data_IF_743920578821
#
_entry.id   IF_743920578821
#
_cell.length_a   1.000
_cell.length_b   1.000
_cell.length_c   1.000
_cell.angle_alpha   90.00
_cell.angle_beta   90.00
_cell.angle_gamma   90.00
#
_symmetry.space_group_name_H-M   'P 1'
#
loop_
_entity.id
_entity.type
_entity.pdbx_description
1 polymer ?
#
# COMPACT_ATOMS: atom_id res chain seq x y z
N UNK A 1 29.46 0.43 15.91
CA UNK A 1 28.76 0.13 17.25
C UNK A 1 26.95 -0.05 16.61
N UNK A 2 26.54 -1.17 16.97
CA UNK A 2 24.61 -0.82 16.63
C UNK A 2 24.35 0.08 17.19
N UNK A 3 24.08 1.00 17.04
CA UNK A 3 23.22 2.34 18.05
C UNK A 3 21.75 2.18 17.95
N UNK A 4 21.11 2.31 19.26
CA UNK A 4 19.72 2.09 19.52
C UNK A 4 19.17 3.14 19.64
N UNK A 5 17.82 3.55 19.89
CA UNK A 5 17.26 4.69 19.92
C UNK A 5 15.84 4.10 20.63
N UNK A 6 15.16 5.09 21.48
CA UNK A 6 13.98 4.74 21.56
C UNK A 6 12.86 6.31 20.97
N UNK A 7 11.82 5.54 20.35
CA UNK A 7 10.94 6.51 19.72
C UNK A 7 9.65 6.78 19.88
N UNK A 8 9.02 7.78 20.70
CA UNK A 8 8.26 8.39 21.19
C UNK A 8 7.01 9.28 20.28
N UNK A 9 5.94 9.18 20.56
CA UNK A 9 4.84 9.83 19.22
C UNK A 9 5.39 10.85 18.78
N UNK A 10 5.82 11.87 19.15
CA UNK A 10 6.26 12.95 18.80
C UNK A 10 8.01 12.99 18.07
N UNK A 11 8.51 12.18 18.20
CA UNK A 11 9.86 12.14 17.54
C UNK A 11 9.39 11.10 16.37
N UNK A 12 8.47 10.65 16.07
CA UNK A 12 8.23 9.86 14.79
C UNK A 12 8.34 10.59 13.57
N UNK A 13 8.31 11.66 13.67
CA UNK A 13 9.12 12.80 12.62
C UNK A 13 10.56 12.91 12.19
N UNK A 14 11.19 12.22 13.15
CA UNK A 14 12.79 12.58 13.30
C UNK A 14 13.07 10.97 12.50
N UNK A 15 12.49 9.74 12.87
CA UNK A 15 12.38 8.58 12.26
C UNK A 15 12.36 8.34 10.94
N UNK A 16 10.67 9.14 10.43
CA UNK A 16 10.86 9.38 9.28
C UNK A 16 11.49 10.06 8.30
N UNK A 17 12.00 11.06 9.18
CA UNK A 17 13.08 11.75 8.07
C UNK A 17 14.43 10.84 7.99
N UNK A 18 14.78 10.46 9.04
CA UNK A 18 16.07 8.95 8.91
C UNK A 18 15.65 7.57 7.83
N UNK A 19 14.29 7.57 7.81
CA UNK A 19 14.30 6.24 7.14
C UNK A 19 14.41 7.05 5.07
N UNK A 20 14.22 8.18 5.63
CA UNK A 20 14.20 8.60 3.53
C UNK A 20 15.57 9.57 3.58
N UNK A 21 16.92 9.21 4.60
CA UNK A 21 17.64 10.13 4.78
C UNK A 21 18.86 9.39 3.46
N UNK A 22 18.77 10.11 2.14
CA UNK A 22 19.61 9.79 0.98
C UNK A 22 21.17 9.63 1.29
N UNK A 23 21.27 10.47 2.53
CA UNK A 23 22.70 9.82 3.01
C UNK A 23 23.00 8.88 3.87
N UNK A 24 21.45 8.15 4.11
CA UNK A 24 22.59 6.78 5.42
C UNK A 24 22.60 5.79 4.53
N UNK A 25 23.76 5.36 4.87
CA UNK A 25 24.45 4.24 4.25
C UNK A 25 23.85 3.03 5.00
N UNK A 26 23.72 2.96 5.89
CA UNK A 26 23.30 2.07 7.01
C UNK A 26 21.78 1.55 7.26
N UNK A 27 21.64 -0.02 6.94
CA UNK A 27 20.30 -0.49 7.24
C UNK A 27 19.88 0.03 8.56
N UNK A 28 18.38 0.15 8.52
CA UNK A 28 17.90 0.88 9.86
C UNK A 28 16.86 0.16 10.52
N UNK A 29 16.71 -0.76 11.42
CA UNK A 29 15.81 -1.42 12.10
C UNK A 29 14.90 -0.74 12.76
N UNK A 30 13.48 -1.34 12.38
CA UNK A 30 12.06 -0.41 13.52
C UNK A 30 11.70 -1.97 14.39
N UNK A 31 11.61 -1.41 15.52
CA UNK A 31 10.86 -2.15 16.26
C UNK A 31 9.67 -1.89 16.80
N UNK A 32 8.60 -2.48 16.48
CA UNK A 32 7.30 -2.10 17.21
C UNK A 32 6.87 -2.62 18.45
N UNK A 33 6.14 -2.10 19.00
CA UNK A 33 5.72 -2.82 20.67
C UNK A 33 4.36 -3.33 19.56
N UNK A 34 3.86 -4.36 21.07
CA UNK A 34 2.43 -5.49 20.58
C UNK A 34 1.42 -4.05 21.72
N UNK A 35 -0.08 -4.06 21.06
CA UNK A 35 -0.90 -3.47 22.29
C UNK A 35 -1.50 -4.34 23.49
N UNK A 36 -0.87 -5.88 23.63
CA UNK A 36 -1.16 -6.07 24.57
C UNK A 36 -0.58 -5.82 25.79
N UNK A 37 0.71 -5.50 25.78
CA UNK A 37 1.89 -5.83 26.41
C UNK A 37 2.39 -4.18 26.46
N UNK A 38 1.83 -3.44 25.72
CA UNK A 38 2.94 -2.12 24.85
C UNK A 38 4.63 -2.30 24.83
N UNK A 39 4.98 -3.46 24.53
CA UNK A 39 6.43 -4.12 24.92
C UNK A 39 6.83 -4.54 23.17
N UNK A 40 8.17 -4.78 22.93
CA UNK A 40 8.72 -5.51 21.53
C UNK A 40 8.29 -7.02 22.14
N UNK A 41 8.09 -7.74 20.61
CA UNK A 41 7.85 -9.37 21.12
C UNK A 41 9.08 -10.05 21.14
N UNK A 42 10.25 -9.51 20.85
CA UNK A 42 11.86 -9.66 20.77
C UNK A 42 12.78 -9.31 22.08
N UNK A 43 13.44 -9.72 21.89
CA UNK A 43 14.53 -9.14 22.66
C UNK A 43 15.44 -8.20 21.77
N UNK A 44 15.34 -6.78 22.11
CA UNK A 44 16.13 -5.62 21.34
C UNK A 44 17.61 -5.84 22.13
N UNK A 45 18.10 -6.09 23.13
CA UNK A 45 18.95 -6.53 23.75
C UNK A 45 19.57 -7.00 23.27
N UNK A 46 19.40 -8.44 22.82
CA UNK A 46 19.45 -9.84 21.99
C UNK A 46 19.87 -9.36 20.42
N UNK A 47 18.82 -9.01 19.77
CA UNK A 47 18.60 -8.52 18.48
C UNK A 47 19.98 -7.32 18.14
N UNK A 48 20.14 -6.33 19.09
CA UNK A 48 21.24 -5.30 19.03
C UNK A 48 22.68 -5.94 18.68
N UNK A 49 22.69 -7.29 19.79
CA UNK A 49 24.44 -7.99 19.81
C UNK A 49 24.47 -8.89 18.75
N UNK A 50 23.10 -8.89 17.95
CA UNK A 50 23.39 -9.82 16.62
C UNK A 50 23.57 -9.39 15.31
N UNK A 51 23.12 -8.01 15.27
CA UNK A 51 23.31 -6.93 14.47
C UNK A 51 24.86 -6.75 13.89
N UNK A 52 24.67 -6.82 12.62
CA UNK A 52 26.07 -6.15 12.32
C UNK A 52 26.62 -4.76 12.43
N UNK A 53 27.76 -4.58 13.01
CA UNK A 53 28.44 -2.90 13.30
C UNK A 53 27.64 -1.87 12.13
N UNK A 54 27.15 -1.43 12.82
CA UNK A 54 26.51 0.37 11.43
C UNK A 54 25.40 0.43 11.71
N UNK A 55 24.26 -1.15 11.74
CA UNK A 55 23.38 -1.15 11.94
C UNK A 55 22.43 -0.19 12.96
N UNK A 56 21.50 0.97 12.74
CA UNK A 56 20.71 1.75 13.59
C UNK A 56 19.24 1.03 14.09
N UNK A 57 19.02 0.78 15.11
CA UNK A 57 17.77 0.39 15.36
C UNK A 57 16.81 1.06 16.47
N UNK A 58 15.61 1.28 15.99
CA UNK A 58 14.64 2.72 16.78
C UNK A 58 13.62 1.77 17.05
N UNK A 59 13.43 2.17 17.90
CA UNK A 59 12.42 1.06 18.78
C UNK A 59 10.96 2.02 19.48
N UNK A 60 10.02 1.93 18.86
CA UNK A 60 8.80 2.58 19.12
C UNK A 60 8.06 2.42 20.28
N UNK A 61 8.59 3.64 21.05
CA UNK A 61 8.18 3.44 22.21
C UNK A 61 6.95 3.04 22.85
N UNK A 62 6.08 3.57 22.25
CA UNK A 62 4.41 3.34 22.36
C UNK A 62 3.49 2.99 20.91
N UNK A 63 2.09 2.35 20.78
CA UNK A 63 1.58 2.14 19.78
C UNK A 63 0.77 3.42 19.58
N UNK A 64 1.27 4.58 20.43
CA UNK A 64 0.52 5.66 19.15
C UNK A 64 2.28 6.08 18.45
N UNK A 65 3.22 5.98 18.68
CA UNK A 65 4.27 5.74 18.07
C UNK A 65 4.14 5.34 16.61
N UNK A 66 4.19 4.10 16.64
CA UNK A 66 3.48 3.01 15.68
C UNK A 66 2.30 3.19 15.02
N UNK A 67 1.35 3.49 15.35
CA UNK A 67 0.11 4.55 14.95
C UNK A 67 0.94 6.06 13.91
N UNK A 68 1.38 6.84 14.59
CA UNK A 68 1.88 7.97 13.80
C UNK A 68 3.30 7.53 12.95
N UNK A 69 3.86 6.87 12.94
CA UNK A 69 4.50 6.14 11.82
C UNK A 69 3.73 5.86 10.70
N UNK A 70 2.91 4.84 10.56
CA UNK A 70 1.83 4.22 10.02
C UNK A 70 1.41 5.30 8.77
N UNK A 71 1.05 6.58 9.69
CA UNK A 71 0.30 7.81 8.71
C UNK A 71 1.11 8.40 8.25
N UNK A 72 2.60 8.55 8.96
CA UNK A 72 3.31 9.21 8.09
C UNK A 72 3.92 9.09 7.01
N UNK A 73 4.06 7.68 6.70
CA UNK A 73 4.59 6.35 5.75
C UNK A 73 3.60 6.07 4.71
N UNK A 74 4.37 5.59 3.37
CA UNK A 74 3.99 4.56 2.60
C UNK A 74 3.40 2.82 3.03
N UNK A 75 2.35 2.39 2.86
CA UNK A 75 2.25 0.96 3.42
C UNK A 75 3.84 0.11 3.46
N UNK A 76 4.21 0.30 2.97
CA UNK A 76 5.95 -0.68 2.71
C UNK A 76 6.88 -0.05 3.83
N UNK A 77 6.45 0.85 4.39
CA UNK A 77 7.13 1.36 5.68
C UNK A 77 6.54 1.13 6.86
N UNK A 78 5.65 0.74 7.29
CA UNK A 78 4.53 0.57 8.00
C UNK A 78 5.29 -0.62 8.97
N UNK A 79 5.45 -0.49 10.37
CA UNK A 79 5.74 -0.62 11.97
C UNK A 79 4.57 -1.42 12.78
N UNK A 80 4.27 -2.26 13.04
CA UNK A 80 2.90 -2.32 14.00
C UNK A 80 2.65 -3.98 14.08
N UNK A 81 1.93 -3.48 15.62
CA UNK A 81 1.63 -5.07 15.86
C UNK A 81 2.60 -5.80 16.50
N UNK A 82 3.83 -5.40 17.18
CA UNK A 82 5.40 -6.53 17.34
C UNK A 82 5.96 -6.17 16.70
N UNK A 83 5.72 -6.58 15.24
CA UNK A 83 6.75 -6.44 14.10
C UNK A 83 8.62 -5.82 14.36
N UNK A 84 8.78 -6.32 13.41
CA UNK A 84 10.27 -5.64 13.10
C UNK A 84 10.67 -5.25 11.48
N UNK A 85 10.78 -4.12 10.92
CA UNK A 85 10.86 -3.68 9.65
C UNK A 85 12.82 -3.74 9.66
N UNK A 86 12.82 -4.38 8.24
CA UNK A 86 14.39 -3.92 8.44
C UNK A 86 14.36 -2.90 6.73
N UNK A 87 15.00 -1.96 7.39
CA UNK A 87 14.86 -0.87 6.00
C UNK A 87 16.36 -0.62 5.45
N UNK A 88 16.78 -0.83 4.49
CA UNK A 88 17.56 -0.42 3.73
C UNK A 88 18.17 0.45 3.18
N UNK A 89 19.51 1.42 3.65
CA UNK A 89 20.18 2.04 2.30
C UNK A 89 19.26 3.05 1.56
N UNK A 90 19.35 4.25 1.33
CA UNK A 90 18.65 4.54 -0.55
C UNK A 90 16.97 4.53 -0.53
N UNK A 91 16.45 4.45 0.77
CA UNK A 91 14.79 3.96 1.04
C UNK A 91 13.74 5.22 0.15
N UNK A 92 13.70 5.04 -0.88
CA UNK A 92 12.26 5.80 -2.10
C UNK A 92 11.20 5.46 -1.33
N UNK A 93 10.09 5.93 -0.95
CA UNK A 93 8.44 6.23 -1.19
C UNK A 93 7.74 5.22 -2.44
N UNK A 94 8.28 5.09 -3.35
CA UNK A 94 8.25 4.33 -4.52
C UNK A 94 8.57 2.91 -4.29
N UNK A 95 9.45 2.49 -3.52
CA UNK A 95 10.04 1.33 -3.31
C UNK A 95 9.04 0.35 -3.07
N UNK A 96 9.43 -1.21 -4.25
CA UNK A 96 8.74 -1.95 -3.48
C UNK A 96 8.40 -2.48 -2.60
N UNK A 97 7.18 -3.53 -1.88
CA UNK A 97 6.93 -3.50 -0.22
C UNK A 97 7.86 -4.29 0.11
N UNK A 98 8.49 -5.49 -0.70
CA UNK A 98 9.36 -6.40 0.00
C UNK A 98 11.11 -6.19 -0.47
N UNK A 99 11.30 -4.99 -0.49
CA UNK A 99 12.54 -4.00 -0.60
C UNK A 99 13.34 -3.54 1.12
N UNK A 100 12.07 -3.79 1.76
CA UNK A 100 12.11 -3.56 3.05
C UNK A 100 11.55 -4.31 3.92
N UNK A 101 12.39 -5.34 4.58
CA UNK A 101 11.36 -6.82 5.21
C UNK A 101 10.58 -6.52 6.61
N UNK A 102 9.52 -6.82 6.28
CA UNK A 102 8.71 -6.60 7.81
C UNK A 102 9.05 -8.24 7.93
N UNK A 103 9.01 -8.17 9.26
CA UNK A 103 9.23 -9.33 10.26
C UNK A 103 7.93 -9.34 11.24
N UNK A 104 7.01 -10.43 10.72
CA UNK A 104 5.78 -10.45 11.87
C UNK A 104 6.19 -11.87 13.16
N UNK A 105 6.38 -10.94 14.15
CA UNK A 105 6.21 -12.42 15.11
C UNK A 105 5.12 -12.52 15.71
N UNK A 106 5.13 -13.89 16.25
CA UNK A 106 3.89 -14.27 16.83
C UNK A 106 4.50 -15.09 17.89
N UNK A 107 3.27 -14.49 19.00
CA UNK A 107 3.29 -15.22 20.78
C UNK A 107 4.08 -16.51 20.99
N UNK A 108 3.80 -17.37 19.68
CA UNK A 108 4.13 -19.24 19.79
C UNK A 108 6.03 -19.08 19.21
N UNK A 109 6.01 -18.18 18.61
CA UNK A 109 7.39 -17.79 18.18
C UNK A 109 9.15 -17.87 19.00
N UNK A 110 9.83 -18.76 18.53
CA UNK A 110 11.37 -18.46 19.10
C UNK A 110 12.11 -17.47 18.98
N UNK A 111 11.90 -16.66 19.84
CA UNK A 111 12.04 -15.21 20.12
C UNK A 111 13.86 -15.11 19.98
N UNK A 112 14.70 -16.22 20.05
CA UNK A 112 16.50 -16.03 19.66
C UNK A 112 15.86 -16.43 18.04
N UNK A 113 15.14 -17.43 17.92
CA UNK A 113 15.44 -17.61 16.44
C UNK A 113 14.76 -16.76 15.69
N UNK A 114 13.85 -15.67 15.79
CA UNK A 114 13.80 -14.78 15.10
C UNK A 114 14.29 -13.22 15.40
N UNK A 115 15.52 -12.77 16.32
CA UNK A 115 16.59 -12.22 16.25
C UNK A 115 17.55 -12.84 14.98
N UNK A 116 18.02 -14.13 15.50
CA UNK A 116 18.51 -14.72 14.39
C UNK A 116 18.69 -14.60 12.93
N UNK A 117 17.22 -14.31 12.99
CA UNK A 117 16.73 -14.34 11.52
C UNK A 117 16.83 -12.93 10.72
N UNK A 118 16.36 -11.57 11.54
CA UNK A 118 16.40 -10.19 11.39
C UNK A 118 17.80 -9.86 11.18
N UNK A 119 18.50 -10.53 12.13
CA UNK A 119 19.95 -9.98 11.83
C UNK A 119 21.09 -10.85 10.93
N UNK A 120 20.75 -11.73 10.75
CA UNK A 120 20.83 -12.38 9.38
C UNK A 120 20.37 -12.13 7.96
N UNK A 121 19.45 -11.62 7.76
CA UNK A 121 18.94 -10.42 7.08
C UNK A 121 19.54 -9.66 6.52
N UNK A 122 19.46 -8.80 7.47
CA UNK A 122 20.53 -7.49 7.54
C UNK A 122 21.89 -7.68 7.14
N UNK A 123 22.62 -8.85 7.94
CA UNK A 123 23.56 -9.18 7.34
C UNK A 123 23.74 -9.28 5.59
N UNK A 124 22.95 -10.12 5.51
CA UNK A 124 22.77 -10.92 4.00
C UNK A 124 22.69 -9.51 2.65
N UNK A 125 21.88 -8.27 3.43
CA UNK A 125 21.90 -7.04 2.88
C UNK A 125 22.14 -5.87 2.69
N UNK A 126 23.91 -6.36 3.55
CA UNK A 126 24.66 -4.88 3.67
C UNK A 126 25.31 -5.55 2.25
N UNK A 127 25.44 -4.16 1.68
CA UNK A 127 25.97 -3.76 0.47
C UNK A 127 25.27 -3.98 -1.26
N UNK A 128 24.00 -4.09 -0.56
CA UNK A 128 22.98 -3.63 -1.25
C UNK A 128 22.88 -2.32 -1.89
N UNK A 129 23.38 -1.67 -2.12
CA UNK A 129 23.07 -0.48 -2.92
C UNK A 129 21.45 0.25 -3.13
N UNK A 130 21.24 1.94 -3.40
CA UNK A 130 20.07 2.40 -3.68
C UNK A 130 19.56 1.04 -4.77
N UNK A 131 18.20 1.06 -4.38
CA UNK A 131 17.33 0.28 -5.88
C UNK A 131 17.99 1.01 -7.37
N UNK A 132 18.84 0.00 -8.03
CA UNK A 132 19.30 0.49 -9.65
C UNK A 132 17.77 0.68 -9.88
N UNK A 133 16.89 1.65 -10.32
CA UNK A 133 15.77 1.92 -10.81
C UNK A 133 16.09 1.64 -12.07
N UNK A 134 15.58 0.14 -12.69
CA UNK A 134 15.34 -0.24 -14.43
C UNK A 134 15.12 0.96 -14.52
N UNK A 135 15.58 1.86 -15.36
CA UNK A 135 14.90 3.34 -16.45
C UNK A 135 13.90 2.58 -16.95
N UNK A 136 13.09 2.71 -16.42
CA UNK A 136 11.37 2.86 -17.81
C UNK A 136 11.99 4.10 -17.48
N UNK A 137 12.03 5.14 -18.79
CA UNK A 137 11.80 6.34 -18.97
C UNK A 137 11.97 7.05 -18.29
N UNK A 138 13.00 7.32 -17.79
CA UNK A 138 12.92 9.05 -16.96
C UNK A 138 11.98 10.09 -17.21
N UNK A 139 10.88 10.49 -16.10
CA UNK A 139 9.81 11.30 -16.64
C UNK A 139 10.90 12.73 -16.71
N UNK A 140 11.24 13.17 -17.84
CA UNK A 140 12.19 14.21 -18.54
C UNK A 140 11.82 15.21 -17.61
N UNK A 141 13.16 15.71 -16.80
CA UNK A 141 13.30 16.98 -16.68
C UNK A 141 12.42 18.19 -15.42
N UNK A 142 13.20 18.52 -14.55
CA UNK A 142 13.17 19.69 -13.86
C UNK A 142 11.98 20.53 -15.58
N UNK A 143 11.21 21.11 -14.44
CA UNK A 143 10.73 22.32 -16.07
C UNK A 143 11.85 23.07 -16.26
N UNK A 144 11.70 23.09 -17.56
CA UNK A 144 12.83 23.92 -18.37
C UNK A 144 11.58 25.68 -17.73
N UNK A 145 12.97 26.70 -18.32
CA UNK A 145 12.40 28.00 -17.36
C UNK A 145 10.85 28.47 -18.35
N UNK A 146 11.27 27.94 -19.25
CA UNK A 146 9.89 28.25 -20.66
C UNK A 146 8.68 27.05 -20.13
N UNK A 147 9.14 26.02 -19.75
CA UNK A 147 7.73 24.87 -19.83
C UNK A 147 7.03 25.95 -18.10
N UNK A 148 7.99 26.21 -17.38
CA UNK A 148 7.55 27.05 -15.96
C UNK A 148 6.65 28.03 -16.25
N UNK A 149 6.87 29.02 -17.26
CA UNK A 149 6.66 29.64 -17.63
C UNK A 149 5.35 29.74 -18.16
N UNK A 150 4.85 28.74 -19.26
CA UNK A 150 3.53 28.38 -19.61
C UNK A 150 3.17 28.02 -18.30
N UNK A 151 3.11 26.80 -17.59
CA UNK A 151 2.29 26.32 -16.04
C UNK A 151 2.34 27.43 -15.51
N UNK A 152 2.55 28.53 -15.00
CA UNK A 152 2.47 29.63 -14.50
C UNK A 152 1.58 30.60 -15.44
N UNK A 153 1.47 30.41 -16.34
CA UNK A 153 0.10 31.27 -17.55
C UNK A 153 -1.22 30.54 -17.78
N UNK A 154 -0.97 29.34 -17.63
CA UNK A 154 -1.77 28.40 -17.51
C UNK A 154 -2.81 28.53 -16.18
N UNK A 155 -2.03 28.39 -15.49
CA UNK A 155 -2.69 28.72 -14.03
C UNK A 155 -3.20 30.01 -13.78
N UNK A 156 -2.55 31.23 -14.02
CA UNK A 156 -3.15 32.50 -14.50
C UNK A 156 -4.22 32.85 -15.08
N UNK A 157 -4.44 31.97 -16.19
CA UNK A 157 -6.14 31.47 -16.87
C UNK A 157 -6.92 30.98 -16.41
N UNK A 158 -7.05 29.61 -15.78
CA UNK A 158 -7.49 29.03 -14.80
C UNK A 158 -8.19 30.01 -13.44
N UNK A 159 -6.85 30.47 -12.71
CA UNK A 159 -7.84 31.55 -11.92
C UNK A 159 -8.39 32.62 -12.45
N UNK A 160 -7.91 33.49 -13.10
CA UNK A 160 -8.76 34.36 -13.75
C UNK A 160 -9.99 34.32 -14.87
N UNK A 161 -10.38 33.28 -15.50
CA UNK A 161 -11.09 32.44 -16.14
C UNK A 161 -12.24 31.73 -15.07
N UNK A 162 -13.04 32.43 -14.35
CA UNK A 162 -14.53 32.21 -13.75
C UNK A 162 -15.33 32.37 -14.55
N UNK A 163 -16.21 31.15 -14.46
CA UNK A 163 -16.71 31.08 -15.60
C UNK A 163 -17.14 31.17 -16.75
N UNK A 164 -16.73 29.83 -17.80
CA UNK A 164 -17.97 29.86 -19.27
C UNK A 164 -16.74 29.61 -20.43
N UNK A 165 -16.21 28.67 -20.76
CA UNK A 165 -16.33 28.35 -22.32
C UNK A 165 -15.43 27.04 -22.42
N UNK A 166 -15.75 25.93 -23.40
CA UNK A 166 -15.80 24.41 -23.58
C UNK A 166 -14.27 24.33 -24.07
N UNK A 167 -13.50 23.73 -23.11
CA UNK A 167 -12.64 22.65 -23.82
C UNK A 167 -12.56 22.02 -25.27
N UNK A 168 -12.40 21.87 -26.18
CA UNK A 168 -11.98 21.17 -26.79
C UNK A 168 -11.72 19.88 -26.77
N UNK A 169 -13.16 18.85 -27.25
CA UNK A 169 -12.74 17.05 -26.80
C UNK A 169 -11.85 16.97 -28.25
N UNK A 170 -10.67 15.88 -27.70
CA UNK A 170 -10.14 15.51 -28.51
C UNK A 170 -11.18 14.68 -29.55
N UNK A 171 -10.57 14.51 -30.74
CA UNK A 171 -11.78 13.98 -31.65
C UNK A 171 -11.36 11.92 -31.89
N UNK A 172 -12.54 11.54 -31.35
CA UNK A 172 -12.57 10.25 -31.72
C UNK A 172 -12.48 9.86 -33.10
N UNK A 173 -11.78 9.19 -33.95
CA UNK A 173 -12.02 8.92 -35.17
C UNK A 173 -13.16 7.85 -35.43
N UNK A 174 -14.08 8.36 -36.68
CA UNK A 174 -14.96 7.69 -36.92
C UNK A 174 -15.00 6.49 -37.55
N UNK A 175 -15.18 5.47 -37.19
CA UNK A 175 -16.13 4.43 -37.91
C UNK A 175 -17.36 4.55 -39.20
N UNK A 176 -17.37 4.50 -39.97
CA UNK A 176 -18.71 4.48 -41.13
C UNK A 176 -19.64 3.51 -41.16
N UNK A 177 -20.71 4.58 -41.81
CA UNK A 177 -22.34 3.63 -41.31
C UNK A 177 -22.64 2.21 -41.48
N UNK A 178 -23.73 2.28 -41.04
CA UNK A 178 -24.37 0.47 -40.79
C UNK A 178 -25.18 0.04 -40.12
N UNK A 179 -26.52 0.50 -40.11
CA UNK A 179 -27.82 -0.37 -39.82
C UNK A 179 -28.41 0.24 -38.46
N UNK A 180 -29.81 0.63 -38.40
CA UNK A 180 -30.79 0.68 -37.88
C UNK A 180 -31.56 -0.06 -37.34
N UNK A 181 -31.64 -0.56 -35.86
CA UNK A 181 -32.45 -1.16 -34.87
C UNK A 181 -32.97 -0.81 -33.53
N UNK A 182 -34.51 -0.80 -33.50
CA UNK A 182 -35.30 0.07 -32.68
C UNK A 182 -35.39 -0.54 -31.12
N UNK A 183 -35.29 0.21 -30.01
CA UNK A 183 -35.93 0.24 -28.87
C UNK A 183 -36.08 -1.09 -27.87
N UNK A 184 -36.39 -0.84 -26.57
CA UNK A 184 -36.67 0.60 -25.71
C UNK A 184 -35.90 0.62 -24.63
N UNK A 185 -35.71 2.15 -24.13
CA UNK A 185 -35.51 2.16 -22.40
C UNK A 185 -36.36 2.06 -21.39
N UNK A 186 -36.22 1.27 -20.17
CA UNK A 186 -37.07 1.68 -19.44
C UNK A 186 -37.13 2.89 -18.87
N UNK A 187 -38.29 2.82 -18.54
CA UNK A 187 -39.26 4.16 -17.90
C UNK A 187 -38.90 4.43 -16.19
N UNK A 188 -38.88 5.54 -15.28
CA UNK A 188 -38.33 5.74 -14.41
C UNK A 188 -39.77 5.97 -13.16
N UNK A 189 -39.45 5.49 -11.94
CA UNK A 189 -40.68 5.88 -11.23
C UNK A 189 -40.55 5.32 -9.91
N UNK A 190 -40.71 5.04 -8.93
CA UNK A 190 -41.17 6.39 -8.05
C UNK A 190 -40.29 6.48 -6.44
N UNK A 191 -40.68 7.77 -6.08
CA UNK A 191 -41.62 8.12 -4.69
C UNK A 191 -40.79 8.09 -3.46
N UNK A 192 -40.02 9.25 -3.04
CA UNK A 192 -39.60 9.64 -1.67
C UNK A 192 -40.11 8.72 -0.84
N UNK A 193 -39.45 9.23 0.46
CA UNK A 193 -39.77 8.92 2.14
C UNK A 193 -39.03 9.44 3.01
N UNK A 194 -38.89 10.28 3.61
CA UNK A 194 -39.07 10.91 4.66
C UNK A 194 -38.01 10.02 5.58
N UNK A 195 -37.23 10.53 5.97
CA UNK A 195 -35.76 10.25 7.17
C UNK A 195 -36.40 11.22 8.34
N UNK A 196 -37.02 10.11 9.29
CA UNK A 196 -37.18 10.81 10.49
C UNK A 196 -35.94 10.94 11.35
N UNK A 197 -35.84 12.38 11.73
CA UNK A 197 -35.09 12.46 13.23
C UNK A 197 -35.06 12.25 14.25
N UNK A 198 -33.91 11.39 14.85
CA UNK A 198 -33.80 11.10 16.30
C UNK A 198 -33.49 12.45 16.90
N UNK A 199 -34.23 12.77 17.67
CA UNK A 199 -34.09 13.78 18.57
C UNK A 199 -32.71 13.68 19.58
N UNK A 200 -32.33 14.34 19.91
CA UNK A 200 -31.27 14.37 21.38
C UNK A 200 -32.24 15.52 22.39
N UNK A 201 -31.32 14.77 24.08
CA UNK A 201 -32.46 15.67 24.71
C UNK A 201 -31.55 16.72 25.18
N UNK A 202 -32.23 17.49 25.94
CA UNK A 202 -32.31 18.78 25.99
C UNK A 202 -31.90 18.81 28.15
N UNK A 203 -31.20 19.81 28.27
CA UNK A 203 -30.58 20.20 29.74
C UNK A 203 -31.50 20.92 30.27
N UNK A 204 -31.84 19.79 31.79
CA UNK A 204 -32.81 20.68 32.70
C UNK A 204 -32.32 22.33 32.67
N UNK A 205 -33.17 22.95 33.33
CA UNK A 205 -32.92 24.38 33.82
C UNK A 205 -32.83 24.35 35.46
N UNK A 206 -31.95 25.00 35.91
CA UNK A 206 -31.79 24.75 37.20
C UNK A 206 -31.93 26.36 37.73
N UNK A 207 -32.55 26.96 38.56
CA UNK A 207 -32.83 28.44 39.04
C UNK A 207 -31.83 29.36 39.55
N UNK A 208 -32.08 30.23 39.51
CA UNK A 208 -31.01 31.37 39.77
C UNK A 208 -32.28 32.58 40.81
N UNK A 209 -31.88 33.25 41.84
CA UNK A 209 -32.86 33.91 42.70
C UNK A 209 -33.38 35.36 42.30
N UNK A 210 -34.28 35.54 42.47
CA UNK A 210 -34.88 37.28 42.16
C UNK A 210 -34.05 38.70 42.68
N UNK A 211 -33.92 39.96 42.02
CA UNK A 211 -33.02 40.77 42.24
C UNK A 211 -33.77 41.83 43.30
N UNK A 212 -33.24 42.06 44.34
CA UNK A 212 -33.53 42.95 45.55
C UNK A 212 -33.44 44.45 45.34
N UNK A 213 -34.53 44.75 46.22
CA UNK A 213 -35.10 46.26 45.98
C UNK A 213 -33.82 47.54 45.92
N UNK A 214 -34.62 48.31 44.75
CA UNK A 214 -34.21 49.45 44.64
C UNK A 214 -34.85 50.70 45.62
N UNK A 215 -33.60 51.78 46.29
CA UNK A 215 -33.89 52.89 47.43
C UNK A 215 -32.83 53.81 47.12
N UNK A 216 -33.09 55.25 47.37
CA UNK A 216 -32.87 56.28 45.72
C UNK A 216 -31.50 57.32 46.08
N UNK A 217 -31.36 57.86 45.68
CA UNK A 217 -30.48 59.04 45.33
C UNK A 217 -29.44 59.51 44.59
N UNK A 218 -29.51 60.23 43.88
CA UNK A 218 -28.58 61.88 43.88
C UNK A 218 -28.65 62.50 42.07
N UNK A 219 -28.63 63.85 42.47
CA UNK A 219 -28.59 64.45 41.02
C UNK A 219 -28.08 64.40 40.34
N UNK A 220 -28.61 65.39 39.31
CA UNK A 220 -27.41 65.52 37.53
C UNK A 220 -26.30 66.37 37.97
N UNK A 221 -25.22 65.80 37.68
CA UNK A 221 -23.94 66.51 37.28
C UNK A 221 -23.75 66.56 35.84
N UNK A 222 -22.82 67.37 35.38
CA UNK A 222 -23.20 68.02 33.64
C UNK A 222 -22.11 66.77 32.98
N UNK A 223 -23.02 66.70 32.04
CA UNK A 223 -22.73 65.98 30.83
C UNK A 223 -21.11 65.78 30.46
N UNK A 224 -20.73 64.40 30.00
CA UNK A 224 -19.46 64.84 29.31
C UNK A 224 -19.18 65.50 28.18
N UNK A 225 -18.57 65.91 28.07
CA UNK A 225 -17.76 67.18 26.96
C UNK A 225 -17.57 65.98 25.84
N UNK A 226 -18.09 66.17 24.58
CA UNK A 226 -17.88 65.37 23.27
C UNK A 226 -16.69 65.90 22.72
N UNK A 227 -15.47 65.39 23.13
CA UNK A 227 -14.04 65.26 22.50
C UNK A 227 -14.46 64.87 21.02
N UNK A 228 -14.44 66.06 19.74
CA UNK A 228 -14.51 65.62 18.96
C UNK A 228 -13.51 65.71 17.95
N UNK A 229 -12.99 64.42 17.99
CA UNK A 229 -11.53 63.92 17.30
C UNK A 229 -12.26 64.43 16.04
N UNK A 230 -11.51 65.39 15.30
CA UNK A 230 -11.19 66.09 13.93
C UNK A 230 -9.99 65.05 13.49
N UNK A 231 -9.95 64.20 12.10
CA UNK A 231 -9.53 62.93 11.78
C UNK A 231 -9.49 63.93 10.19
N UNK A 232 -8.16 63.86 9.75
CA UNK A 232 -8.20 64.51 8.38
C UNK A 232 -8.97 63.46 7.62
N UNK A 233 -9.52 64.18 6.23
CA UNK A 233 -9.89 62.95 5.48
C UNK A 233 -9.03 61.64 4.72
N UNK A 234 -7.92 62.28 4.27
CA UNK A 234 -6.93 61.61 4.01
C UNK A 234 -6.34 60.67 5.04
N UNK A 235 -5.89 60.67 6.02
CA UNK A 235 -5.53 59.88 7.15
C UNK A 235 -6.30 59.10 7.55
N UNK A 236 -7.80 59.24 7.36
CA UNK A 236 -9.31 58.46 7.48
C UNK A 236 -9.25 57.44 6.68
N UNK A 237 -8.97 57.56 4.88
CA UNK A 237 -8.50 56.63 4.02
C UNK A 237 -7.46 55.53 3.92
N UNK A 238 -6.27 56.16 4.67
CA UNK A 238 -4.81 55.57 4.60
C UNK A 238 -5.61 54.47 5.82
N UNK A 239 -5.87 54.49 6.66
CA UNK A 239 -6.75 53.77 8.16
C UNK A 239 -7.46 52.87 7.72
N UNK A 240 -8.72 52.92 6.57
CA UNK A 240 -10.10 52.49 5.65
C UNK A 240 -8.89 51.12 4.90
N UNK A 241 -8.05 51.84 4.09
CA UNK A 241 -6.98 51.12 3.39
C UNK A 241 -6.55 49.91 3.71
N UNK A 242 -5.78 50.27 5.20
CA UNK A 242 -4.88 48.74 5.96
C UNK A 242 -5.98 47.79 6.63
N UNK A 243 -7.09 48.88 6.84
CA UNK A 243 -8.10 47.77 7.52
C UNK A 243 -8.64 46.82 6.73
N UNK A 244 -8.84 47.16 5.49
CA UNK A 244 -9.40 46.79 3.97
C UNK A 244 -8.75 45.30 3.71
N UNK A 245 -7.29 45.72 3.71
CA UNK A 245 -6.38 44.64 3.71
C UNK A 245 -5.86 43.83 4.45
N UNK A 246 -5.96 44.22 5.64
CA UNK A 246 -5.73 43.08 6.86
C UNK A 246 -6.86 42.35 6.62
N UNK A 247 -7.99 43.10 6.71
CA UNK A 247 -9.57 42.20 6.29
C UNK A 247 -9.01 40.94 5.65
N UNK A 248 -8.87 41.62 3.91
CA UNK A 248 -8.82 40.74 2.93
C UNK A 248 -7.73 39.42 3.25
N UNK A 249 -6.63 40.05 3.72
CA UNK A 249 -5.73 38.98 4.11
C UNK A 249 -6.09 38.07 5.52
N UNK A 250 -6.71 38.25 6.04
CA UNK A 250 -7.46 37.32 7.27
C UNK A 250 -8.55 36.90 6.46
N UNK A 251 -9.37 36.70 5.37
CA UNK A 251 -10.21 36.02 4.83
C UNK A 251 -9.48 35.19 3.93
N UNK A 252 -8.59 35.83 3.16
CA UNK A 252 -7.80 34.47 2.22
C UNK A 252 -7.04 33.71 3.04
N UNK A 253 -6.36 33.82 4.50
CA UNK A 253 -6.08 33.16 4.55
C UNK A 253 -6.88 31.99 5.64
N UNK A 254 -7.90 32.14 5.93
CA UNK A 254 -9.23 31.55 6.64
C UNK A 254 -9.57 30.55 5.55
N UNK A 255 -9.84 31.00 4.42
CA UNK A 255 -10.29 30.43 3.27
C UNK A 255 -9.66 29.24 2.73
N UNK A 256 -7.95 29.20 2.79
CA UNK A 256 -6.88 28.83 2.39
C UNK A 256 -6.52 26.91 3.38
N UNK A 257 -7.07 27.91 4.76
CA UNK A 257 -6.81 26.88 5.79
C UNK A 257 -8.24 25.74 5.51
N UNK A 258 -9.39 26.38 5.42
CA UNK A 258 -10.34 25.70 4.95
C UNK A 258 -10.60 24.59 4.09
N UNK A 259 -10.38 25.12 2.65
CA UNK A 259 -10.18 24.49 1.99
C UNK A 259 -9.20 23.16 1.90
N UNK A 260 -8.35 23.44 2.50
CA UNK A 260 -6.54 22.31 2.96
C UNK A 260 -7.70 21.65 4.20
N UNK A 261 -7.88 21.97 4.73
CA UNK A 261 -8.87 21.31 5.79
C UNK A 261 -10.07 20.05 5.45
N UNK A 262 -10.77 20.42 4.04
CA UNK A 262 -11.46 19.96 3.36
C UNK A 262 -10.90 19.03 2.55
N UNK A 263 -10.06 19.34 1.68
CA UNK A 263 -8.93 18.27 1.20
C UNK A 263 -8.90 17.39 1.84
N UNK A 264 -7.97 17.40 3.14
CA UNK A 264 -7.36 16.73 4.19
C UNK A 264 -8.34 15.36 4.24
N UNK A 265 -9.52 16.23 4.99
CA UNK A 265 -11.02 15.47 5.46
C UNK A 265 -11.43 14.54 4.08
N UNK A 266 -11.70 15.03 2.65
CA UNK A 266 -12.13 14.00 1.78
C UNK A 266 -10.97 13.11 1.46
N UNK A 267 -9.55 13.56 1.47
CA UNK A 267 -8.28 12.44 1.04
C UNK A 267 -8.31 10.86 2.18
N UNK A 268 -8.56 11.53 3.69
CA UNK A 268 -9.28 10.76 4.72
C UNK A 268 -10.39 9.89 4.76
N UNK A 269 -10.91 10.64 3.91
CA UNK A 269 -12.45 9.51 3.53
C UNK A 269 -12.34 8.69 2.56
N UNK A 270 -11.45 9.16 1.74
CA UNK A 270 -10.82 7.89 0.42
C UNK A 270 -10.47 7.28 0.85
N UNK A 271 -9.04 7.49 1.71
CA UNK A 271 -8.24 6.30 2.23
C UNK A 271 -9.28 5.39 3.35
N UNK A 272 -10.24 5.69 4.16
CA UNK A 272 -11.29 4.72 4.76
C UNK A 272 -11.52 3.69 4.50
N UNK A 273 -12.66 4.65 2.53
CA UNK A 273 -13.04 3.58 1.69
C UNK A 273 -12.60 2.63 0.86
N UNK A 274 -11.06 3.34 0.80
CA UNK A 274 -10.03 1.93 0.45
C UNK A 274 -9.31 1.27 1.16
N UNK A 275 -9.29 0.89 2.46
CA UNK A 275 -9.27 0.50 3.62
C UNK A 275 -10.06 -0.77 3.78
N UNK A 276 -11.58 0.06 3.39
CA UNK A 276 -12.97 -0.73 3.70
C UNK A 276 -12.98 -2.18 2.56
N UNK A 277 -12.66 -0.97 1.70
CA UNK A 277 -12.65 -2.26 0.30
C UNK A 277 -12.07 -3.30 0.02
N UNK A 278 -10.45 -3.11 0.63
CA UNK A 278 -9.37 -4.42 1.26
C UNK A 278 -9.74 -4.78 2.30
N UNK A 279 -10.41 -4.79 2.74
CA UNK A 279 -10.35 -5.18 4.63
C UNK A 279 -11.78 -6.71 3.75
N UNK A 280 -12.87 -5.66 3.10
CA UNK A 280 -13.58 -6.50 2.21
C UNK A 280 -13.47 -7.70 1.33
N UNK A 281 -12.41 -7.27 0.66
CA UNK A 281 -11.44 -8.05 -0.52
C UNK A 281 -10.90 -9.35 0.42
N UNK A 282 -10.59 -8.59 1.25
CA UNK A 282 -10.28 -10.03 2.12
C UNK A 282 -10.67 -10.65 2.99
N UNK A 283 -11.69 -10.46 3.61
CA UNK A 283 -12.53 -11.07 4.12
C UNK A 283 -13.39 -12.28 3.40
N UNK A 284 -13.84 -11.67 1.69
CA UNK A 284 -14.11 -12.17 0.85
C UNK A 284 -13.12 -12.92 0.34
N UNK A 285 -11.81 -12.99 0.41
CA UNK A 285 -11.16 -13.88 0.04
C UNK A 285 -10.95 -15.10 1.08
N UNK A 286 -11.40 -14.68 2.01
CA UNK A 286 -11.03 -15.97 3.79
C UNK A 286 -12.22 -16.41 3.16
N UNK A 287 -13.82 -15.72 2.91
CA UNK A 287 -15.07 -16.44 3.04
C UNK A 287 -14.84 -17.19 1.86
N UNK A 288 -14.69 -16.95 1.15
CA UNK A 288 -14.16 -17.93 -0.02
C UNK A 288 -13.29 -19.16 -0.06
N UNK A 289 -12.27 -19.23 0.65
CA UNK A 289 -11.58 -19.91 0.87
C UNK A 289 -11.85 -20.83 2.00
N UNK A 290 -12.50 -20.41 3.52
CA UNK A 290 -13.57 -20.87 3.94
C UNK A 290 -15.10 -21.99 3.32
N UNK A 291 -15.51 -21.45 2.39
CA UNK A 291 -16.42 -21.76 1.55
C UNK A 291 -15.91 -23.27 0.98
N UNK A 292 -14.97 -22.73 0.19
CA UNK A 292 -14.21 -24.15 -0.56
C UNK A 292 -13.52 -24.98 0.07
N UNK A 293 -13.30 -24.81 1.58
CA UNK A 293 -12.92 -26.01 2.64
C UNK A 293 -14.48 -26.50 3.29
N UNK A 294 -14.96 -25.42 3.42
CA UNK A 294 -16.54 -26.31 4.10
C UNK A 294 -17.29 -27.30 3.15
N UNK A 295 -17.47 -26.40 1.78
CA UNK A 295 -18.33 -26.95 0.75
C UNK A 295 -18.02 -28.13 0.20
N UNK A 296 -16.37 -28.55 0.60
CA UNK A 296 -16.04 -29.84 0.11
C UNK A 296 -15.94 -29.96 -1.38
N UNK A 297 -15.74 -28.75 -2.25
CA UNK A 297 -15.12 -28.36 -3.73
C UNK A 297 -13.67 -28.72 -3.81
N UNK A 298 -13.09 -29.75 -3.71
CA UNK A 298 -13.12 -30.62 -4.48
C UNK A 298 -13.70 -30.92 -6.05
N UNK A 299 -14.28 -30.15 -6.39
CA UNK A 299 -15.31 -30.15 -7.96
C UNK A 299 -13.97 -30.90 -8.60
N UNK A 300 -13.67 -32.15 -8.83
CA UNK A 300 -12.92 -32.60 -9.75
C UNK A 300 -12.76 -31.51 -10.96
N UNK A 301 -11.95 -31.58 -11.32
CA UNK A 301 -11.89 -30.43 -13.18
C UNK A 301 -12.34 -31.54 -14.01
N UNK A 302 -13.14 -31.29 -14.35
CA UNK A 302 -13.85 -32.03 -15.30
C UNK A 302 -13.36 -32.56 -16.76
N UNK A 303 -12.84 -33.93 -16.26
CA UNK A 303 -11.83 -35.00 -17.12
C UNK A 303 -12.25 -34.34 -18.91
N UNK A 304 -12.13 -33.54 -19.29
CA UNK A 304 -12.30 -33.37 -20.66
C UNK A 304 -11.63 -34.23 -21.58
N UNK A 305 -10.52 -34.55 -21.56
CA UNK A 305 -9.41 -35.52 -22.11
C UNK A 305 -9.28 -36.51 -21.50
N UNK A 306 -9.01 -38.11 -22.15
CA UNK A 306 -8.27 -38.95 -21.81
C UNK A 306 -6.90 -38.99 -21.41
N UNK A 307 -5.95 -38.07 -22.65
CA UNK A 307 -4.81 -37.88 -22.40
C UNK A 307 -4.14 -37.17 -21.15
N UNK A 308 -3.78 -37.65 -20.13
CA UNK A 308 -3.02 -36.75 -19.17
C UNK A 308 -2.70 -35.01 -19.67
N UNK A 309 -1.95 -35.61 -20.59
CA UNK A 309 -0.88 -34.10 -20.51
C UNK A 309 -1.60 -33.14 -21.10
N UNK A 310 -3.10 -33.53 -22.23
CA UNK A 310 -3.83 -32.84 -23.08
C UNK A 310 -4.75 -31.73 -21.93
N UNK A 311 -4.97 -33.08 -20.99
CA UNK A 311 -5.70 -32.45 -19.63
C UNK A 311 -5.41 -31.42 -19.20
N UNK A 312 -3.78 -31.67 -18.47
CA UNK A 312 -3.47 -30.57 -18.09
C UNK A 312 -2.89 -29.30 -18.73
N UNK A 313 -3.06 -29.10 -19.76
CA UNK A 313 -2.91 -27.92 -20.90
C UNK A 313 -3.85 -27.20 -21.10
N UNK A 314 -5.33 -27.91 -20.85
CA UNK A 314 -6.85 -27.23 -20.63
C UNK A 314 -6.94 -26.72 -19.74
N UNK A 315 -6.65 -27.46 -18.71
CA UNK A 315 -6.56 -26.65 -17.44
C UNK A 315 -5.88 -25.70 -16.89
N UNK A 316 -4.64 -25.82 -17.53
CA UNK A 316 -3.74 -24.44 -17.41
C UNK A 316 -4.52 -23.12 -18.15
N UNK A 317 -5.35 -23.68 -19.20
CA UNK A 317 -6.07 -22.37 -20.03
C UNK A 317 -7.36 -22.11 -19.20
N UNK A 318 -7.63 -22.82 -18.87
CA UNK A 318 -9.23 -22.91 -17.77
C UNK A 318 -8.62 -21.50 -16.50
N UNK A 319 -7.77 -22.19 -16.01
CA UNK A 319 -7.17 -20.94 -15.12
C UNK A 319 -6.64 -19.75 -15.19
N UNK A 320 -5.65 -19.75 -16.09
CA UNK A 320 -5.64 -18.27 -16.69
C UNK A 320 -6.35 -17.66 -17.24
N UNK A 321 -7.46 -18.35 -18.02
CA UNK A 321 -8.88 -17.65 -18.64
C UNK A 321 -9.64 -16.95 -17.67
N UNK A 322 -9.80 -17.48 -16.54
CA UNK A 322 -11.05 -17.16 -14.95
C UNK A 322 -10.09 -16.92 -14.17
N UNK A 323 -8.67 -16.61 -13.66
CA UNK A 323 -7.65 -16.69 -12.70
C UNK A 323 -7.32 -15.10 -12.85
N UNK A 324 -6.89 -14.94 -14.10
CA UNK A 324 -6.24 -14.03 -14.30
C UNK A 324 -6.89 -13.03 -15.24
N UNK A 325 -7.02 -11.47 -15.10
CA UNK A 325 -8.00 -10.09 -15.11
C UNK A 325 -7.73 -10.02 -16.89
N UNK A 326 -8.77 -9.70 -17.80
CA UNK A 326 -8.33 -9.24 -18.99
C UNK A 326 -7.23 -8.48 -19.23
N UNK A 327 -7.14 -7.66 -18.81
CA UNK A 327 -6.05 -6.44 -18.37
C UNK A 327 -4.40 -7.56 -18.84
N UNK A 328 -4.52 -8.04 -17.63
CA UNK A 328 -3.28 -8.78 -17.55
C UNK A 328 -2.99 -10.21 -18.51
N UNK A 329 -4.27 -10.15 -19.14
CA UNK A 329 -4.00 -11.45 -20.12
C UNK A 329 -2.99 -10.94 -21.91
N UNK A 330 -2.84 -9.98 -21.89
CA UNK A 330 -2.27 -9.02 -23.26
C UNK A 330 -0.80 -9.62 -23.42
N UNK A 331 -0.37 -10.13 -22.88
CA UNK A 331 1.12 -10.92 -23.12
C UNK A 331 1.21 -12.27 -23.35
N UNK A 332 0.25 -12.68 -23.55
CA UNK A 332 -0.36 -14.25 -23.28
C UNK A 332 0.84 -14.95 -22.24
N UNK A 333 0.69 -16.36 -22.58
CA UNK A 333 0.90 -17.47 -21.69
C UNK A 333 2.38 -18.34 -22.61
N UNK A 334 3.72 -18.06 -21.84
CA UNK A 334 4.85 -18.63 -22.44
C UNK A 334 4.38 -20.06 -23.06
N UNK A 335 5.62 -20.66 -23.83
CA UNK A 335 5.45 -21.40 -24.32
C UNK A 335 6.36 -22.35 -23.48
N UNK A 336 5.63 -23.70 -23.13
CA UNK A 336 5.86 -24.84 -22.01
C UNK A 336 6.05 -25.96 -22.57
N UNK A 337 6.51 -26.91 -22.18
CA UNK A 337 6.98 -28.45 -22.26
C UNK A 337 7.10 -29.56 -20.85
N UNK A 338 6.12 -30.67 -20.48
CA UNK A 338 6.41 -30.95 -19.71
C UNK A 338 7.49 -31.92 -19.33
N UNK A 339 8.26 -32.10 -18.37
CA UNK A 339 9.59 -33.19 -18.17
C UNK A 339 8.85 -34.59 -18.11
N UNK A 340 10.10 -36.02 -18.65
CA UNK A 340 8.64 -37.02 -18.73
C UNK A 340 8.21 -37.67 -17.12
N UNK A 341 8.70 -36.92 -15.91
CA UNK A 341 8.12 -37.74 -14.57
C UNK A 341 7.23 -36.69 -14.10
N UNK A 342 6.76 -35.42 -15.06
CA UNK A 342 6.02 -34.24 -14.76
C UNK A 342 4.78 -35.20 -14.09
N UNK A 343 4.05 -35.65 -14.83
CA UNK A 343 2.79 -35.85 -14.82
C UNK A 343 2.24 -37.50 -13.45
N UNK A 344 3.11 -37.89 -13.40
CA UNK A 344 3.38 -38.89 -12.44
C UNK A 344 3.40 -38.01 -11.11
N UNK A 345 4.49 -37.35 -10.72
CA UNK A 345 4.63 -36.01 -9.90
C UNK A 345 3.76 -35.38 -8.98
N UNK A 346 2.54 -35.65 -10.06
CA UNK A 346 1.60 -34.68 -9.89
C UNK A 346 -0.34 -35.35 -8.95
N UNK A 347 0.07 -36.89 -9.51
CA UNK A 347 -0.76 -38.05 -9.04
C UNK A 347 -0.33 -38.40 -7.87
N UNK A 348 1.28 -38.10 -7.03
CA UNK A 348 1.10 -38.48 -6.27
C UNK A 348 0.80 -37.46 -4.88
N UNK A 349 -0.66 -36.70 -5.26
CA UNK A 349 -1.39 -35.81 -4.45
C UNK A 349 -1.04 -34.98 -3.08
N UNK A 350 0.45 -34.56 -3.07
CA UNK A 350 1.49 -34.02 -1.88
C UNK A 350 0.67 -32.50 -2.13
N UNK A 351 0.07 -32.15 -2.71
CA UNK A 351 -0.77 -31.08 -3.06
C UNK A 351 -1.97 -30.63 -4.12
N UNK A 352 -2.72 -30.07 -3.26
CA UNK A 352 -4.11 -30.37 -4.48
C UNK A 352 -3.80 -30.08 -6.00
N UNK A 353 -4.23 -30.56 -7.26
CA UNK A 353 -4.18 -30.47 -7.74
C UNK A 353 -3.91 -29.07 -8.76
N UNK A 354 -5.08 -28.46 -8.22
CA UNK A 354 -5.87 -27.02 -8.89
C UNK A 354 -3.77 -26.04 -8.01
N UNK A 355 -3.91 -26.28 -7.44
CA UNK A 355 -2.84 -25.11 -6.70
C UNK A 355 -1.17 -25.23 -7.69
N UNK A 356 -1.11 -26.42 -7.88
CA UNK A 356 -0.14 -26.69 -8.62
C UNK A 356 -0.05 -25.80 -10.20
N UNK A 357 -1.49 -26.58 -10.72
CA UNK A 357 -2.16 -25.82 -11.74
C UNK A 357 -1.96 -23.94 -11.66
N UNK A 358 -2.30 -23.42 -10.50
CA UNK A 358 -1.75 -21.74 -10.44
C UNK A 358 -0.67 -21.51 -10.92
N UNK A 359 -0.25 -22.09 -9.85
CA UNK A 359 1.21 -21.43 -9.72
C UNK A 359 2.00 -21.66 -11.35
N UNK A 360 1.34 -22.82 -12.18
CA UNK A 360 1.88 -22.89 -13.66
C UNK A 360 1.66 -21.80 -14.01
N UNK A 361 0.65 -21.46 -14.06
CA UNK A 361 -0.07 -20.18 -14.83
C UNK A 361 0.73 -19.06 -13.99
N UNK A 362 1.12 -18.85 -13.15
CA UNK A 362 1.97 -17.67 -12.68
C UNK A 362 3.56 -17.51 -12.76
N UNK A 363 3.79 -18.74 -13.15
CA UNK A 363 5.65 -18.91 -13.81
C UNK A 363 5.40 -18.78 -15.42
N UNK A 364 3.88 -19.25 -16.06
CA UNK A 364 4.09 -18.93 -17.93
C UNK A 364 3.96 -17.58 -17.66
N UNK A 365 2.86 -16.95 -17.04
CA UNK A 365 2.76 -15.47 -16.99
C UNK A 365 3.84 -14.65 -16.72
N UNK A 366 5.08 -15.13 -16.10
CA UNK A 366 6.15 -14.25 -15.83
C UNK A 366 5.92 -13.70 -14.80
N UNK A 367 4.70 -14.18 -13.59
CA UNK A 367 4.89 -13.79 -12.05
C UNK A 367 5.39 -14.71 -10.87
N UNK A 368 6.44 -15.77 -11.68
CA UNK A 368 7.01 -16.60 -10.60
C UNK A 368 7.20 -15.75 -9.87
N UNK A 369 8.03 -15.08 -9.88
CA UNK A 369 8.95 -14.06 -8.96
C UNK A 369 8.01 -13.11 -8.06
N UNK A 370 6.94 -12.47 -8.48
CA UNK A 370 6.54 -11.44 -7.90
C UNK A 370 4.82 -12.34 -7.09
N UNK A 371 4.76 -13.34 -7.15
CA UNK A 371 3.56 -13.89 -6.64
C UNK A 371 3.67 -15.30 -5.57
N UNK A 372 5.13 -15.81 -6.45
CA UNK A 372 5.60 -17.16 -5.08
C UNK A 372 7.22 -17.09 -4.74
N UNK A 373 7.58 -17.52 -3.64
CA UNK A 373 8.54 -17.64 -3.36
C UNK A 373 9.50 -18.36 -4.33
N UNK A 374 10.62 -18.14 -5.49
CA UNK A 374 10.83 -18.76 -6.13
C UNK A 374 12.25 -19.11 -6.40
N UNK A 375 13.25 -19.73 -5.99
CA UNK A 375 14.69 -19.70 -6.30
C UNK A 375 15.48 -20.47 -7.03
N UNK A 376 16.87 -20.76 -6.96
CA UNK A 376 17.95 -21.74 -8.30
C UNK A 376 17.59 -22.80 -7.72
N UNK A 377 17.84 -23.87 -8.40
CA UNK A 377 17.61 -24.85 -8.03
C UNK A 377 18.87 -25.50 -8.11
N UNK A 378 20.17 -25.47 -6.79
CA UNK A 378 21.49 -25.97 -7.09
C UNK A 378 21.67 -27.21 -6.41
N UNK A 379 22.39 -27.65 -7.36
CA UNK A 379 23.71 -29.04 -7.07
C UNK A 379 23.70 -29.50 -5.67
N UNK A 380 23.77 -28.54 -4.56
CA UNK A 380 24.24 -28.58 -3.27
C UNK A 380 23.31 -27.77 -2.68
N UNK A 381 22.83 -27.90 -1.16
CA UNK A 381 21.69 -27.66 -0.28
C UNK A 381 21.98 -26.00 0.18
N UNK A 382 23.46 -25.49 0.56
CA UNK A 382 24.38 -24.48 0.73
C UNK A 382 25.30 -24.22 -0.57
N UNK A 383 25.23 -23.39 -1.06
CA UNK A 383 26.09 -22.42 -1.76
C UNK A 383 26.07 -23.30 -3.07
N UNK A 384 25.75 -24.08 -3.49
CA UNK A 384 25.88 -25.02 -4.76
C UNK A 384 25.80 -23.68 -6.14
N UNK A 385 26.17 -24.08 -7.07
CA UNK A 385 25.70 -23.21 -8.51
C UNK A 385 24.10 -24.15 -9.25
N UNK A 386 23.52 -22.85 -8.96
CA UNK A 386 22.42 -23.41 -10.38
C UNK A 386 22.33 -24.30 -11.35
N UNK A 387 21.77 -25.27 -11.15
CA UNK A 387 22.04 -26.27 -12.51
C UNK A 387 21.52 -25.32 -13.60
N UNK A 388 22.58 -25.94 -14.59
CA UNK A 388 22.14 -25.32 -15.82
C UNK A 388 22.53 -26.83 -16.98
N UNK A 389 21.59 -26.90 -17.33
CA UNK A 389 21.42 -28.30 -18.43
C UNK A 389 22.69 -27.39 -19.78
N UNK A 390 22.91 -28.59 -20.56
CA UNK A 390 23.98 -28.36 -21.60
C UNK A 390 23.68 -27.91 -23.06
N UNK A 391 21.84 -27.22 -22.69
CA UNK A 391 21.35 -26.55 -23.57
C UNK A 391 21.39 -25.13 -23.33
N UNK A 392 21.83 -24.65 -22.45
CA UNK A 392 21.58 -23.54 -21.24
C UNK A 392 20.57 -23.41 -20.70
N UNK A 393 19.81 -24.02 -20.21
CA UNK A 393 18.58 -23.85 -19.26
C UNK A 393 18.79 -24.03 -17.93
N UNK A 394 18.23 -23.18 -17.33
CA UNK A 394 18.68 -23.30 -15.76
C UNK A 394 17.78 -23.22 -15.10
N UNK A 395 17.74 -23.97 -14.04
CA UNK A 395 16.40 -24.64 -12.70
C UNK A 395 16.24 -23.56 -12.35
N UNK A 396 14.91 -23.96 -11.91
CA UNK A 396 13.92 -23.19 -10.49
C UNK A 396 13.21 -23.86 -9.94
N UNK A 397 13.10 -23.32 -8.86
CA UNK A 397 12.06 -24.19 -7.47
C UNK A 397 11.21 -22.86 -7.17
N UNK A 398 10.04 -23.49 -7.07
CA UNK A 398 8.58 -22.62 -6.60
C UNK A 398 8.12 -22.96 -5.80
N UNK A 399 7.49 -22.52 -4.73
CA UNK A 399 6.56 -23.15 -3.29
C UNK A 399 5.57 -22.73 -3.79
N UNK A 400 4.57 -24.39 -3.57
CA UNK A 400 3.36 -24.21 -4.01
C UNK A 400 2.44 -24.67 -3.27
N UNK A 401 3.49 -24.70 -1.65
CA UNK A 401 2.33 -24.42 -0.82
C UNK A 401 3.50 -24.07 0.79
N UNK A 402 3.59 -22.69 0.79
CA UNK A 402 4.38 -22.10 2.07
C UNK A 402 4.35 -22.99 3.53
N UNK A 403 5.14 -22.65 4.40
CA UNK A 403 4.98 -22.90 5.72
C UNK A 403 4.47 -24.69 5.98
N UNK A 404 4.81 -25.48 5.59
CA UNK A 404 4.77 -27.06 5.97
C UNK A 404 6.05 -27.40 5.79
N UNK A 405 5.97 -28.43 6.92
CA UNK A 405 7.02 -29.37 7.10
C UNK A 405 7.37 -30.21 5.37
N UNK A 406 8.15 -30.33 4.83
CA UNK A 406 8.25 -30.60 3.94
C UNK A 406 8.30 -29.27 2.61
N UNK A 407 7.71 -28.35 2.73
CA UNK A 407 7.08 -27.49 1.64
C UNK A 407 6.86 -27.91 0.29
N UNK A 408 6.04 -28.65 -0.38
CA UNK A 408 6.10 -28.72 -1.63
C UNK A 408 6.57 -27.65 -2.61
N UNK A 409 7.42 -28.15 -3.63
CA UNK A 409 7.78 -27.04 -4.41
C UNK A 409 7.76 -27.49 -6.15
N UNK A 410 7.41 -26.58 -6.89
CA UNK A 410 7.37 -26.89 -8.57
C UNK A 410 8.42 -26.69 -8.73
N UNK A 411 9.75 -28.10 -9.61
CA UNK A 411 10.95 -27.71 -10.35
C UNK A 411 10.85 -27.16 -11.98
N UNK A 412 11.38 -26.50 -12.35
CA UNK A 412 10.72 -26.05 -13.75
C UNK A 412 12.33 -25.06 -14.34
N UNK A 413 12.57 -25.59 -15.30
CA UNK A 413 13.68 -25.33 -16.21
C UNK A 413 13.26 -24.13 -17.06
N UNK A 414 14.08 -22.66 -16.78
CA UNK A 414 13.94 -21.59 -18.27
C UNK A 414 14.74 -22.56 -19.12
N UNK A 415 14.34 -22.24 -20.09
CA UNK A 415 15.07 -22.36 -21.55
C UNK A 415 15.45 -21.50 -22.30
N UNK A 416 16.51 -21.77 -23.05
CA UNK A 416 17.37 -20.01 -23.68
C UNK A 416 16.72 -19.32 -24.64
N UNK A 417 15.48 -19.97 -25.09
CA UNK A 417 14.60 -19.48 -25.60
C UNK A 417 13.88 -18.48 -25.41
N UNK A 418 13.05 -18.65 -24.04
CA UNK A 418 12.26 -18.48 -23.06
C UNK A 418 11.38 -18.80 -22.84
N UNK A 419 11.15 -20.32 -23.29
CA UNK A 419 10.21 -21.42 -22.85
C UNK A 419 9.99 -22.24 -21.14
N UNK A 420 9.48 -22.73 -21.06
CA UNK A 420 9.63 -23.08 -19.80
C UNK A 420 8.99 -24.69 -19.90
N UNK A 421 9.67 -25.19 -18.96
CA UNK A 421 10.04 -26.70 -19.08
C UNK A 421 9.28 -27.19 -17.76
N UNK A 422 8.39 -27.49 -17.44
CA UNK A 422 8.14 -28.30 -16.21
C UNK A 422 8.64 -29.80 -15.61
N UNK A 423 9.19 -29.44 -14.34
CA UNK A 423 10.23 -30.86 -14.15
C UNK A 423 9.35 -31.62 -13.51
N UNK A 424 9.46 -31.24 -12.08
CA UNK A 424 8.32 -32.27 -11.03
C UNK A 424 7.69 -31.31 -10.17
N UNK A 425 6.91 -31.85 -9.48
CA UNK A 425 6.12 -31.29 -7.98
C UNK A 425 6.54 -32.04 -6.86
N UNK A 426 7.17 -31.86 -5.56
CA UNK A 426 7.31 -32.64 -4.36
C UNK A 426 7.64 -31.82 -3.43
N UNK A 427 8.29 -32.99 -2.25
CA UNK A 427 8.92 -32.29 -1.41
C UNK A 427 10.34 -31.84 -1.36
N UNK A 428 10.58 -30.98 -0.75
CA UNK A 428 11.97 -30.12 -0.65
C UNK A 428 12.98 -31.08 -1.15
N UNK A 429 13.29 -31.95 -0.42
CA UNK A 429 14.17 -33.76 -0.45
C UNK A 429 14.14 -34.20 -1.13
N UNK A 430 13.05 -34.23 -2.02
CA UNK A 430 13.29 -34.94 -3.23
C UNK A 430 14.21 -34.41 -4.46
N UNK A 431 15.74 -34.61 -4.05
CA UNK A 431 16.69 -34.80 -5.17
C UNK A 431 16.14 -35.60 -6.55
N UNK A 432 15.58 -34.59 -7.65
CA UNK A 432 15.53 -34.68 -8.85
C UNK A 432 16.78 -35.23 -9.68
#
# INVERSE_FOLDING_TARGET
>A
MTSTWSVDGPEVGHLVTRIFDVTRTEPLVVVSPVSETGSPRIDVARLVELLPAGTEVAVLATMKASRVLSDAVDTQFQCYGGSVRAILPGAARTDYWRRHRLFTIYPEDDVEAACRLIARHVADSQGTGPARHVSGTAPHGVLDLRQAAQLAEYRRRLIAGGAGDQAPRPAVPQAGPGVVGSGPGPKPGPGLRKAFSRTAPRPTAEEAPEPEAAAPEAAPGPGPAARSITVDAAVLEELLDEKVDSIVRRVSAGVEEGLLALLNEELQAQDRERSRADSLAEQNADLQLRLEVMQGRGGAVPRVFADPGRQLRWEIEQEWLTGTPESERADGLRTFTLGPRFLDSMEAEIVPRAKTVRVMVDVLAGHAWDRHETHQFTDAPRGGKQRVRDDGATAWRTYVKAESHGAPRLTWWQCADGSVEFGHVGHHDELI
#
